data_IF_200893088657
#
_entry.id   IF_200893088657
#
_cell.length_a   1.000
_cell.length_b   1.000
_cell.length_c   1.000
_cell.angle_alpha   90.00
_cell.angle_beta   90.00
_cell.angle_gamma   90.00
#
_symmetry.space_group_name_H-M   'P 1'
#
loop_
_entity.id
_entity.type
_entity.pdbx_description
1 polymer ?
#
# COMPACT_ATOMS: atom_id res chain seq x y z
N UNK A 1 14.30 14.90 -15.10
CA UNK A 1 13.79 16.26 -15.60
C UNK A 1 12.60 15.97 -16.70
N UNK A 2 12.53 14.63 -17.42
CA UNK A 2 11.72 14.58 -18.37
C UNK A 2 9.91 14.47 -17.55
N UNK A 3 10.00 13.77 -16.46
CA UNK A 3 8.58 13.41 -16.17
C UNK A 3 8.06 14.98 -15.50
N UNK A 4 9.04 15.53 -14.59
CA UNK A 4 8.16 17.00 -14.70
C UNK A 4 7.53 17.72 -15.62
N UNK A 5 8.33 17.43 -16.39
CA UNK A 5 7.82 17.97 -17.72
C UNK A 5 6.40 17.41 -18.27
N UNK A 6 6.42 15.95 -18.22
CA UNK A 6 4.91 15.39 -18.59
C UNK A 6 3.94 16.00 -18.06
N UNK A 7 4.10 16.39 -16.31
CA UNK A 7 3.33 16.51 -15.34
C UNK A 7 2.62 17.99 -15.72
N UNK A 8 3.88 18.72 -15.95
CA UNK A 8 3.02 20.11 -16.40
C UNK A 8 2.77 20.12 -17.65
N UNK A 9 3.36 19.60 -19.03
CA UNK A 9 2.40 19.28 -20.05
C UNK A 9 0.92 18.78 -19.71
N UNK A 10 0.85 18.06 -18.77
CA UNK A 10 -0.87 17.13 -18.84
C UNK A 10 -1.40 17.69 -17.84
N UNK A 11 -0.96 19.29 -17.31
CA UNK A 11 -1.55 20.07 -16.42
C UNK A 11 -2.10 21.09 -17.16
N UNK A 12 -1.56 21.71 -18.74
CA UNK A 12 -1.77 22.51 -19.60
C UNK A 12 -3.82 22.02 -20.14
N UNK A 13 -4.43 23.61 -19.49
CA UNK A 13 -5.51 23.10 -20.19
C UNK A 13 -6.22 23.23 -19.04
N UNK A 14 -6.15 22.95 -18.00
CA UNK A 14 -7.06 22.68 -16.80
C UNK A 14 -8.28 21.53 -16.54
N UNK A 15 -7.53 20.63 -16.53
CA UNK A 15 -8.04 19.04 -16.92
C UNK A 15 -8.84 19.09 -15.57
N UNK A 16 -9.75 18.01 -16.09
CA UNK A 16 -10.72 17.82 -14.50
C UNK A 16 -9.99 16.38 -13.98
N UNK A 17 -8.98 15.60 -14.71
CA UNK A 17 -8.60 14.13 -14.29
C UNK A 17 -7.33 14.27 -14.55
N UNK A 18 -6.58 13.81 -13.81
CA UNK A 18 -5.48 13.52 -14.52
C UNK A 18 -4.40 12.18 -14.25
N UNK A 19 -4.22 11.36 -15.39
CA UNK A 19 -3.63 10.19 -15.07
C UNK A 19 -2.16 10.07 -15.14
N UNK A 20 -1.65 9.28 -14.08
CA UNK A 20 -0.37 9.17 -13.94
C UNK A 20 -0.01 7.05 -13.50
N UNK A 21 0.48 7.42 -14.58
CA UNK A 21 0.97 6.07 -14.71
C UNK A 21 2.66 6.17 -14.40
N UNK A 22 2.77 4.71 -12.82
CA UNK A 22 4.19 4.52 -11.92
C UNK A 22 5.04 6.35 -11.58
N UNK A 23 4.00 7.20 -11.35
CA UNK A 23 4.94 8.18 -11.49
C UNK A 23 6.33 8.34 -10.76
N UNK A 24 6.70 7.81 -9.77
CA UNK A 24 7.41 7.54 -9.00
C UNK A 24 8.69 6.53 -9.21
N UNK A 25 8.28 5.82 -10.09
CA UNK A 25 9.05 4.76 -10.35
C UNK A 25 10.23 5.13 -10.97
N UNK A 26 11.70 5.06 -9.81
CA UNK A 26 13.02 5.16 -10.40
C UNK A 26 13.44 6.54 -10.69
N UNK A 27 12.67 7.22 -9.48
CA UNK A 27 13.17 8.57 -8.91
C UNK A 27 13.49 8.32 -7.60
N UNK A 28 14.88 9.10 -7.57
CA UNK A 28 15.53 9.40 -5.90
C UNK A 28 14.22 9.86 -4.91
N UNK A 29 14.90 9.62 -4.10
CA UNK A 29 14.44 9.97 -2.54
C UNK A 29 14.38 11.74 -2.76
N UNK A 30 14.63 12.34 -2.86
CA UNK A 30 14.93 13.87 -3.04
C UNK A 30 13.88 14.01 -4.25
N UNK A 31 13.78 13.63 -5.14
CA UNK A 31 13.05 13.99 -6.36
C UNK A 31 11.48 13.22 -6.26
N UNK A 32 10.72 12.16 -5.68
CA UNK A 32 9.79 11.37 -5.06
C UNK A 32 9.03 12.32 -4.61
N UNK A 33 10.02 12.98 -2.77
CA UNK A 33 9.52 13.85 -1.87
C UNK A 33 8.65 15.06 -2.80
N UNK A 34 9.70 16.12 -3.76
CA UNK A 34 9.07 16.91 -4.74
C UNK A 34 7.49 16.92 -5.46
N UNK A 35 7.50 15.44 -6.10
CA UNK A 35 6.72 15.01 -6.93
C UNK A 35 5.60 14.89 -5.41
N UNK A 36 5.42 14.41 -4.61
CA UNK A 36 4.66 14.19 -4.10
C UNK A 36 4.08 15.52 -2.91
N UNK A 37 4.80 16.42 -2.97
CA UNK A 37 4.66 18.09 -2.98
C UNK A 37 3.51 18.43 -4.17
N UNK A 38 4.41 18.53 -5.18
CA UNK A 38 3.51 18.37 -6.37
C UNK A 38 2.01 18.01 -6.54
N UNK A 39 1.86 17.01 -6.39
CA UNK A 39 0.80 16.48 -6.16
C UNK A 39 -0.14 16.72 -5.46
N UNK A 40 0.13 17.05 -4.02
CA UNK A 40 -0.78 17.52 -2.86
C UNK A 40 -0.89 18.54 -3.09
N UNK A 41 -0.62 19.43 -3.97
CA UNK A 41 -0.90 21.02 -4.04
C UNK A 41 -1.70 20.80 -4.86
N UNK A 42 -2.03 20.49 -6.38
CA UNK A 42 -2.79 20.13 -7.37
C UNK A 42 -3.93 19.47 -6.75
N UNK A 43 -3.78 18.28 -5.53
CA UNK A 43 -5.32 17.58 -5.31
C UNK A 43 -5.67 18.56 -4.60
N UNK A 44 -7.60 18.25 -5.15
CA UNK A 44 -8.70 19.05 -4.56
C UNK A 44 -9.27 20.32 -5.87
N UNK A 45 -8.23 20.74 -6.72
CA UNK A 45 -8.88 20.91 -7.67
C UNK A 45 -8.92 20.04 -9.14
N UNK A 46 -8.41 18.96 -9.21
CA UNK A 46 -8.36 18.26 -10.13
C UNK A 46 -8.79 16.71 -9.35
N UNK A 47 -9.26 15.46 -10.19
CA UNK A 47 -9.08 14.47 -9.98
C UNK A 47 -8.29 14.12 -10.18
N UNK A 48 -6.44 13.13 -9.67
CA UNK A 48 -5.73 12.31 -9.42
C UNK A 48 -5.48 11.11 -9.46
N UNK A 49 -5.68 10.07 -10.57
CA UNK A 49 -5.64 9.03 -10.72
C UNK A 49 -4.27 8.60 -10.93
N UNK A 50 -3.19 7.89 -9.81
CA UNK A 50 -2.09 7.26 -10.62
C UNK A 50 -2.24 5.65 -10.54
N UNK A 51 -1.42 4.93 -10.84
CA UNK A 51 -0.92 3.71 -10.78
C UNK A 51 0.63 3.32 -10.06
N UNK A 52 0.32 2.21 -9.24
CA UNK A 52 1.53 2.49 -8.53
C UNK A 52 1.66 0.86 -7.69
N UNK A 53 2.74 0.04 -7.27
CA UNK A 53 3.19 -0.87 -7.15
C UNK A 53 3.48 -0.67 -5.70
N UNK A 54 3.44 1.14 -5.30
CA UNK A 54 5.18 1.35 -4.04
C UNK A 54 3.89 1.94 -3.27
N UNK A 55 3.81 0.99 -1.87
CA UNK A 55 2.69 0.95 -0.94
C UNK A 55 2.79 2.72 0.33
N UNK A 56 3.99 2.93 -0.04
CA UNK A 56 3.82 4.00 0.82
C UNK A 56 3.94 5.42 0.08
N UNK A 57 3.52 5.32 -1.27
CA UNK A 57 3.28 6.45 -2.32
C UNK A 57 2.01 6.35 -1.96
N UNK A 58 0.91 5.32 -2.34
CA UNK A 58 -0.46 5.35 -1.57
C UNK A 58 -0.80 5.59 -0.40
N UNK A 59 0.09 5.14 0.53
CA UNK A 59 -0.32 5.96 2.20
C UNK A 59 -0.17 7.50 1.77
N UNK A 60 0.62 7.99 1.00
CA UNK A 60 1.07 9.31 1.52
C UNK A 60 -0.22 9.89 0.15
N UNK A 61 -0.29 9.58 -0.66
CA UNK A 61 -1.21 10.39 -1.43
C UNK A 61 -2.33 10.32 -1.93
N UNK A 62 -2.77 8.71 -1.67
CA UNK A 62 -4.26 8.73 -2.21
C UNK A 62 -5.47 8.46 -0.80
N UNK A 63 -6.72 8.82 -1.45
CA UNK A 63 -7.45 9.03 -0.15
C UNK A 63 -7.96 7.86 -0.32
N UNK A 64 -8.18 7.46 -1.33
CA UNK A 64 -9.31 6.17 -2.19
C UNK A 64 -8.35 5.32 -3.32
N UNK A 65 -8.26 3.89 -2.59
CA UNK A 65 -7.78 2.93 -3.18
C UNK A 65 -8.23 2.14 -4.16
N UNK A 66 -7.76 1.35 -5.62
CA UNK A 66 -8.68 0.57 -6.22
C UNK A 66 -7.14 -0.63 -6.79
N UNK A 67 -7.53 -1.83 -6.01
CA UNK A 67 -7.08 -2.44 -6.32
C UNK A 67 -7.55 -3.90 -7.54
N UNK A 68 -6.54 -3.89 -8.32
CA UNK A 68 -7.22 -4.66 -9.27
C UNK A 68 -6.30 -5.77 -9.47
N UNK A 69 -7.45 -6.64 -9.40
CA UNK A 69 -6.57 -8.32 -9.53
C UNK A 69 -7.72 -9.68 -10.46
N UNK A 70 -6.87 -10.16 -10.82
CA UNK A 70 -7.46 -11.06 -11.40
C UNK A 70 -8.83 -10.48 -12.81
N UNK A 71 -8.47 -9.31 -12.96
CA UNK A 71 -8.92 -8.71 -14.09
C UNK A 71 -10.70 -7.86 -13.78
N UNK A 72 -10.58 -7.89 -12.04
CA UNK A 72 -11.38 -7.35 -11.18
C UNK A 72 -11.39 -5.78 -10.41
N UNK A 73 -11.77 -4.91 -10.30
CA UNK A 73 -11.57 -3.87 -9.40
C UNK A 73 -11.88 -4.12 -7.79
N UNK A 74 -11.32 -3.87 -7.04
CA UNK A 74 -12.53 -3.49 -5.96
C UNK A 74 -12.11 -2.46 -5.00
N UNK A 75 -12.83 -1.36 -4.96
CA UNK A 75 -12.48 -0.14 -4.37
C UNK A 75 -12.47 -0.27 -2.75
N UNK A 76 -11.42 0.53 -2.27
CA UNK A 76 -11.51 0.91 -0.56
C UNK A 76 -11.55 2.48 -0.45
N UNK A 77 -12.35 2.92 0.58
CA UNK A 77 -12.78 4.51 0.89
C UNK A 77 -11.22 5.00 1.09
N UNK A 78 -10.57 4.48 1.86
CA UNK A 78 -9.36 4.78 2.41
C UNK A 78 -8.11 3.69 2.51
N UNK A 79 -7.08 3.77 3.31
CA UNK A 79 -5.64 3.18 3.47
C UNK A 79 -5.80 2.60 4.90
N UNK A 80 -7.14 2.78 5.79
CA UNK A 80 -7.23 2.28 6.75
C UNK A 80 -8.16 0.87 6.30
N UNK A 81 -9.65 0.98 5.52
CA UNK A 81 -10.26 0.08 5.09
C UNK A 81 -9.04 -1.06 4.82
N UNK A 82 -8.62 -0.65 3.68
CA UNK A 82 -7.75 -1.70 3.09
C UNK A 82 -6.76 -2.52 4.11
N UNK A 83 -6.23 -1.54 5.12
CA UNK A 83 -5.62 -2.50 6.07
C UNK A 83 -6.61 -3.39 7.07
N UNK A 84 -7.65 -2.93 7.05
CA UNK A 84 -8.87 -3.60 8.21
C UNK A 84 -9.10 -4.90 7.32
N UNK A 85 -8.50 -5.50 6.55
CA UNK A 85 -8.78 -6.48 5.42
C UNK A 85 -7.84 -7.89 6.37
N UNK A 86 -6.86 -7.22 6.78
CA UNK A 86 -5.95 -8.24 7.40
C UNK A 86 -6.19 -8.10 9.11
N UNK A 87 -6.89 -7.63 9.71
CA UNK A 87 -7.19 -7.44 11.11
C UNK A 87 -7.11 -8.48 11.75
N UNK A 88 -6.80 -8.83 12.93
CA UNK A 88 -6.55 -10.04 13.65
C UNK A 88 -6.17 -11.30 12.71
N UNK A 89 -5.35 -11.24 11.93
CA UNK A 89 -4.84 -11.97 11.18
C UNK A 89 -2.72 -12.11 10.87
N UNK A 90 -2.88 -10.48 11.76
CA UNK A 90 -1.34 -10.34 11.37
C UNK A 90 -0.86 -10.87 12.66
N UNK A 91 0.48 -11.38 12.77
CA UNK A 91 0.92 -12.00 13.95
C UNK A 91 2.60 -12.03 14.01
N UNK A 92 2.94 -12.15 15.50
CA UNK A 92 4.55 -11.85 15.38
C UNK A 92 4.97 -13.68 16.01
N UNK A 93 5.64 -14.10 14.79
CA UNK A 93 6.05 -15.59 15.70
C UNK A 93 7.10 -15.65 15.84
N UNK A 94 7.93 -16.80 17.03
CA UNK A 94 9.27 -16.55 16.98
C UNK A 94 9.81 -17.39 16.21
N UNK A 95 8.92 -18.46 15.73
CA UNK A 95 9.42 -19.81 14.99
C UNK A 95 8.65 -19.87 14.02
N UNK A 96 8.48 -19.86 12.61
CA UNK A 96 7.29 -20.19 11.72
C UNK A 96 7.60 -21.98 11.44
N UNK A 97 8.65 -22.52 11.87
CA UNK A 97 8.96 -23.94 11.86
C UNK A 97 7.64 -24.80 12.26
N UNK A 98 6.62 -24.73 13.21
CA UNK A 98 6.01 -25.55 14.22
C UNK A 98 4.44 -25.14 13.47
N UNK A 99 4.25 -24.17 12.85
CA UNK A 99 2.77 -23.90 12.39
C UNK A 99 2.55 -24.58 11.45
N UNK A 100 1.22 -24.90 12.02
CA UNK A 100 0.31 -26.60 10.92
C UNK A 100 -0.51 -25.89 10.24
N UNK A 101 -0.52 -24.49 9.86
CA UNK A 101 -1.46 -23.76 9.35
C UNK A 101 -0.90 -22.99 8.15
N UNK A 102 -1.47 -22.84 7.05
CA UNK A 102 -0.71 -21.85 5.97
C UNK A 102 -0.96 -20.08 6.50
N UNK A 103 0.07 -19.63 6.17
CA UNK A 103 0.76 -18.48 6.38
C UNK A 103 1.21 -17.85 5.25
N UNK A 104 1.38 -16.63 5.20
CA UNK A 104 2.37 -15.67 4.34
C UNK A 104 3.32 -14.93 4.95
N UNK A 105 4.66 -15.28 5.24
CA UNK A 105 6.01 -14.16 5.49
C UNK A 105 6.03 -13.19 4.96
N UNK A 106 6.15 -11.94 6.05
CA UNK A 106 5.95 -10.45 5.45
C UNK A 106 7.20 -10.09 5.90
N UNK A 107 8.03 -10.92 6.44
CA UNK A 107 9.58 -10.53 7.07
C UNK A 107 9.74 -10.62 8.74
N UNK A 108 11.15 -9.99 9.48
CA UNK A 108 11.19 -9.86 10.50
C UNK A 108 10.44 -8.77 11.03
N UNK A 109 10.12 -8.70 11.96
CA UNK A 109 9.58 -7.63 12.82
C UNK A 109 10.35 -7.60 14.82
N UNK A 110 10.77 -6.02 14.40
CA UNK A 110 10.40 -5.79 16.20
C UNK A 110 9.42 -5.78 17.46
N UNK A 111 9.16 -6.83 18.44
CA UNK A 111 8.11 -6.01 19.31
C UNK A 111 8.41 -6.32 20.73
N UNK A 112 8.81 -5.20 21.43
CA UNK A 112 9.10 -4.91 22.55
C UNK A 112 10.47 -5.10 22.74
N UNK A 113 11.76 -5.02 21.76
CA UNK A 113 13.13 -4.70 22.01
C UNK A 113 13.22 -6.81 21.39
N UNK A 114 12.55 -7.28 20.70
CA UNK A 114 12.52 -9.02 20.84
C UNK A 114 12.46 -9.31 19.61
N UNK A 115 12.90 -9.47 18.54
CA UNK A 115 12.92 -9.92 17.27
C UNK A 115 11.68 -11.18 16.74
N UNK A 116 10.59 -11.04 16.03
CA UNK A 116 10.18 -11.80 15.52
C UNK A 116 10.16 -11.83 13.75
N UNK A 117 9.48 -12.77 13.62
CA UNK A 117 8.69 -13.13 12.00
C UNK A 117 7.47 -12.78 12.02
N UNK A 118 6.78 -11.84 11.37
CA UNK A 118 5.57 -10.82 10.86
C UNK A 118 5.29 -12.10 10.20
N UNK A 119 3.60 -13.01 9.76
CA UNK A 119 3.50 -13.47 9.29
C UNK A 119 2.00 -12.57 8.81
N UNK A 120 0.83 -13.24 8.28
CA UNK A 120 -0.29 -13.12 8.04
C UNK A 120 -0.89 -14.65 7.93
N UNK A 121 -1.99 -15.20 8.76
CA UNK A 121 -2.61 -16.50 8.88
C UNK A 121 -4.33 -16.04 8.91
N UNK A 122 -4.57 -16.97 8.20
CA UNK A 122 -6.54 -17.24 8.06
C UNK A 122 -6.69 -17.74 9.40
N UNK A 123 -5.92 -18.65 9.77
CA UNK A 123 -6.18 -19.55 11.44
C UNK A 123 -5.67 -18.69 12.52
N UNK A 124 -6.51 -18.43 13.04
CA UNK A 124 -5.97 -17.93 14.20
C UNK A 124 -4.87 -18.50 14.95
N UNK A 125 -4.06 -17.86 15.73
CA UNK A 125 -2.55 -18.07 16.02
C UNK A 125 -2.66 -17.88 17.67
N UNK A 126 -2.12 -18.54 18.55
CA UNK A 126 -1.81 -18.22 19.75
C UNK A 126 -0.60 -17.59 20.00
N UNK A 127 -0.19 -16.06 19.17
CA UNK A 127 0.96 -15.51 19.17
C UNK A 127 0.18 -13.81 19.27
N UNK A 128 1.47 -12.98 19.54
CA UNK A 128 0.89 -11.49 19.68
C UNK A 128 0.75 -10.86 18.34
N UNK A 129 -0.90 -10.91 18.50
CA UNK A 129 -1.49 -9.98 17.00
C UNK A 129 -1.09 -8.54 17.18
N UNK A 130 -0.62 -8.36 15.43
CA UNK A 130 -0.39 -7.00 15.38
C UNK A 130 -1.56 -6.35 14.97
N UNK A 131 -1.25 -4.40 14.75
CA UNK A 131 -1.92 -3.88 14.31
C UNK A 131 -2.01 -3.97 12.54
N UNK A 132 -2.45 -4.31 11.85
CA UNK A 132 -2.18 -4.35 10.28
C UNK A 132 -1.89 -3.41 9.48
N UNK A 133 -0.77 -3.01 8.83
CA UNK A 133 -0.83 -2.21 7.41
C UNK A 133 -1.50 -2.31 6.53
N UNK A 134 -1.23 -1.10 5.55
CA UNK A 134 -1.55 -1.15 4.13
C UNK A 134 -1.14 -2.33 3.77
N UNK A 135 0.47 -2.73 3.55
CA UNK A 135 0.92 -3.81 2.75
C UNK A 135 0.38 -5.06 3.37
N UNK A 136 0.08 -5.87 4.71
CA UNK A 136 -0.73 -6.47 4.98
C UNK A 136 -1.73 -6.67 4.49
N UNK A 137 -2.68 -5.88 4.30
CA UNK A 137 -4.31 -5.81 4.04
C UNK A 137 -4.44 -6.12 2.47
N UNK A 138 -3.32 -5.10 1.54
CA UNK A 138 -3.23 -5.67 0.11
C UNK A 138 -2.73 -7.28 0.15
N UNK A 139 -1.63 -7.36 0.64
CA UNK A 139 -1.32 -9.23 0.79
C UNK A 139 -2.31 -9.84 1.14
N UNK A 140 -3.15 -9.51 2.18
CA UNK A 140 -4.51 -10.78 2.96
C UNK A 140 -5.53 -10.82 1.81
N UNK A 141 -5.68 -9.64 1.05
CA UNK A 141 -6.71 -9.65 -0.23
C UNK A 141 -6.46 -10.75 -1.48
N UNK A 142 -5.24 -10.17 -1.96
CA UNK A 142 -4.33 -10.55 -3.33
C UNK A 142 -4.48 -12.08 -3.01
N UNK A 143 -3.97 -12.85 -1.86
CA UNK A 143 -3.53 -14.23 -1.70
C UNK A 143 -4.93 -14.78 -0.75
N UNK A 144 -6.05 -14.26 -1.22
CA UNK A 144 -7.90 -14.70 -0.44
C UNK A 144 -7.43 -14.95 0.65
N UNK A 145 -6.93 -14.41 1.58
CA UNK A 145 -6.40 -14.84 2.59
C UNK A 145 -7.89 -14.15 3.91
N UNK A 146 -8.82 -12.92 2.97
CA UNK A 146 -9.85 -12.53 3.39
C UNK A 146 -11.01 -13.58 4.15
#
# INVERSE_FOLDING_TARGET
MKRRLGIAQALIGDPDVLLLDEPTAGLDPEERLNFKNVIRRIKGDLCVVLSTHIITDIESLCDRILVLCDGRITAFDSCGALADVARGKVYAVESTADLATPFHSMGPVTVDGKAYEKIISKAPLNAPALEPTVEDGYICFIEKLS
#
